data_IF_402007968379
#
_entry.id   IF_402007968379
#
_cell.length_a   1.000
_cell.length_b   1.000
_cell.length_c   1.000
_cell.angle_alpha   90.00
_cell.angle_beta   90.00
_cell.angle_gamma   90.00
#
_symmetry.space_group_name_H-M   'P 1'
#
loop_
_entity.id
_entity.type
_entity.pdbx_description
1 polymer ?
#
# COMPACT_ATOMS: atom_id res chain seq x y z
N UNK A 1 13.47 -17.14 1.86
CA UNK A 1 13.92 -16.36 0.76
C UNK A 1 12.02 -15.63 0.93
N UNK A 2 12.64 -14.01 0.08
CA UNK A 2 11.28 -13.15 0.37
C UNK A 2 10.10 -13.44 -1.12
N UNK A 3 10.67 -14.78 -1.69
CA UNK A 3 10.02 -14.41 -2.93
C UNK A 3 8.35 -14.80 -3.26
N UNK A 4 7.78 -14.57 -1.68
CA UNK A 4 6.35 -14.58 -1.70
C UNK A 4 5.77 -13.25 -0.87
N UNK A 5 6.68 -12.45 -0.86
CA UNK A 5 6.56 -11.37 -0.32
C UNK A 5 6.31 -9.88 -1.28
N UNK A 6 4.74 -9.36 -0.47
CA UNK A 6 4.77 -8.14 -1.94
C UNK A 6 4.36 -6.84 -0.78
N UNK A 7 4.73 -6.00 -0.91
CA UNK A 7 4.75 -4.44 -0.82
C UNK A 7 2.58 -4.41 -0.78
N UNK A 8 2.29 -3.56 -0.01
CA UNK A 8 1.11 -3.48 0.01
C UNK A 8 1.14 -1.54 0.29
N UNK A 9 -0.05 -1.11 0.25
CA UNK A 9 0.41 0.50 0.37
C UNK A 9 0.03 1.43 1.58
N UNK A 10 1.04 1.25 2.33
CA UNK A 10 1.15 1.88 4.03
C UNK A 10 2.26 1.65 4.77
N UNK A 11 2.55 2.52 5.34
CA UNK A 11 3.56 3.08 5.67
C UNK A 11 3.49 3.62 7.84
N UNK A 12 4.85 3.47 8.17
CA UNK A 12 4.80 4.27 9.36
C UNK A 12 4.35 5.47 9.54
N UNK A 13 3.76 6.21 10.70
CA UNK A 13 3.93 8.06 10.78
C UNK A 13 4.47 8.12 11.70
N UNK A 14 5.17 7.44 12.69
CA UNK A 14 5.65 7.72 14.20
C UNK A 14 4.83 7.33 15.20
N UNK A 15 3.45 7.07 14.75
CA UNK A 15 2.27 6.79 15.72
C UNK A 15 1.67 5.60 15.62
N UNK A 16 1.57 5.22 14.60
CA UNK A 16 0.58 3.65 13.59
C UNK A 16 1.36 3.71 11.84
N UNK A 17 0.63 2.41 11.76
CA UNK A 17 0.74 2.44 10.80
C UNK A 17 -0.44 3.10 9.72
N UNK A 18 -0.24 3.50 8.76
CA UNK A 18 -0.99 4.21 7.75
C UNK A 18 -1.24 3.20 6.31
N UNK A 19 -2.07 3.96 5.77
CA UNK A 19 -2.23 3.36 4.05
C UNK A 19 -1.78 4.77 3.69
N UNK A 20 -1.26 4.45 2.57
CA UNK A 20 -0.79 5.48 1.44
C UNK A 20 -1.89 6.80 1.36
N UNK A 21 -3.11 6.30 1.55
CA UNK A 21 -4.21 7.39 1.37
C UNK A 21 -4.00 7.88 2.66
N UNK A 22 -3.43 7.98 4.08
CA UNK A 22 -3.45 8.39 5.12
C UNK A 22 -4.65 7.82 6.12
N UNK A 23 -5.12 6.95 5.49
CA UNK A 23 -5.80 5.64 6.54
C UNK A 23 -5.16 5.12 7.83
N UNK A 24 -5.87 5.41 9.07
CA UNK A 24 -4.80 4.59 10.18
C UNK A 24 -5.72 3.00 10.15
N UNK A 25 -4.77 2.18 10.52
CA UNK A 25 -4.86 0.73 10.26
C UNK A 25 -4.96 0.54 11.53
N UNK A 26 -5.93 -0.57 12.43
CA UNK A 26 -6.12 -0.91 13.48
C UNK A 26 -4.99 -1.78 14.21
N UNK A 27 -3.69 -1.34 14.81
CA UNK A 27 -2.67 -2.03 15.08
C UNK A 27 -3.20 -3.23 16.13
N UNK A 28 -4.33 -3.00 16.68
CA UNK A 28 -4.58 -3.94 17.97
C UNK A 28 -5.56 -5.61 17.32
N UNK A 29 -5.91 -5.26 16.15
CA UNK A 29 -6.57 -6.57 14.86
C UNK A 29 -5.61 -7.82 15.28
N UNK A 30 -5.98 -8.83 15.81
CA UNK A 30 -5.27 -10.01 16.10
C UNK A 30 -5.40 -10.78 14.54
N UNK A 31 -6.26 -10.63 13.70
CA UNK A 31 -6.66 -11.18 12.50
C UNK A 31 -5.77 -10.14 11.30
N UNK A 32 -4.99 -9.46 11.24
CA UNK A 32 -3.84 -8.84 10.50
C UNK A 32 -2.51 -9.15 11.20
N UNK A 33 -2.15 -8.85 12.51
CA UNK A 33 -0.87 -8.73 12.36
C UNK A 33 -0.11 -9.99 13.41
N UNK A 34 1.18 -10.37 12.43
CA UNK A 34 1.80 -11.18 13.43
C UNK A 34 2.27 -10.94 14.56
N UNK A 35 2.09 -12.03 15.37
CA UNK A 35 2.09 -11.63 16.77
C UNK A 35 3.75 -11.82 17.41
N UNK A 36 4.62 -10.94 17.70
CA UNK A 36 3.93 -9.88 18.79
C UNK A 36 3.69 -8.63 17.48
N UNK A 37 2.37 -8.08 17.95
CA UNK A 37 1.37 -6.65 17.44
C UNK A 37 2.95 -6.00 17.03
N UNK A 38 3.03 -5.10 15.71
CA UNK A 38 4.37 -4.14 15.32
C UNK A 38 4.46 -3.82 16.75
N UNK A 39 5.25 -4.42 17.25
CA UNK A 39 5.41 -4.03 18.19
C UNK A 39 7.02 -2.69 18.16
N UNK A 40 6.59 -1.51 18.07
CA UNK A 40 6.97 -0.37 18.08
C UNK A 40 7.57 0.18 16.78
N UNK A 41 7.66 -0.86 15.55
CA UNK A 41 8.25 0.41 14.60
C UNK A 41 7.53 0.80 13.42
N UNK A 42 6.82 1.53 14.35
CA UNK A 42 5.81 2.79 13.00
C UNK A 42 6.61 3.98 12.29
N UNK A 43 8.24 3.22 12.41
CA UNK A 43 8.52 4.96 11.77
C UNK A 43 8.84 4.88 10.50
N UNK A 44 8.79 6.04 10.19
CA UNK A 44 8.22 6.69 8.49
C UNK A 44 9.43 5.77 7.44
N UNK A 45 10.43 5.34 8.04
CA UNK A 45 11.08 4.53 7.50
C UNK A 45 10.97 2.43 7.42
N UNK A 46 9.58 2.22 7.63
CA UNK A 46 9.21 1.68 7.79
C UNK A 46 7.45 0.80 6.81
N UNK A 47 7.56 0.35 6.29
CA UNK A 47 6.23 0.10 5.70
C UNK A 47 6.01 -1.63 5.43
N UNK A 48 4.56 -1.73 5.02
CA UNK A 48 3.25 -2.89 5.25
C UNK A 48 4.31 -3.90 3.75
N UNK A 49 4.00 -4.82 4.07
CA UNK A 49 3.87 -5.59 3.27
C UNK A 49 3.17 -6.81 3.68
N UNK A 50 2.67 -8.11 2.81
CA UNK A 50 2.01 -9.14 2.77
C UNK A 50 2.85 -10.29 3.03
N UNK A 51 2.95 -11.68 3.24
CA UNK A 51 3.80 -12.83 2.93
C UNK A 51 2.58 -14.10 3.09
N UNK A 52 3.03 -14.83 2.41
CA UNK A 52 2.46 -16.01 2.53
C UNK A 52 3.15 -17.42 3.13
N UNK A 53 4.52 -16.96 3.76
CA UNK A 53 5.68 -17.75 4.19
C UNK A 53 5.45 -17.87 5.95
N UNK A 54 4.77 -16.94 6.60
CA UNK A 54 4.44 -16.97 7.95
C UNK A 54 3.97 -17.78 8.41
N UNK A 55 4.81 -18.83 9.67
CA UNK A 55 4.19 -19.63 10.39
C UNK A 55 3.34 -19.64 11.40
N UNK A 56 2.48 -18.27 11.25
CA UNK A 56 1.35 -18.48 11.81
C UNK A 56 0.26 -17.69 10.94
N UNK A 57 -1.00 -17.70 10.89
CA UNK A 57 -1.96 -17.38 10.62
C UNK A 57 -2.37 -16.18 9.89
N UNK A 58 -1.10 -14.68 9.92
CA UNK A 58 -1.26 -13.64 9.80
C UNK A 58 -0.88 -13.08 9.00
N UNK A 59 -1.30 -12.42 7.54
CA UNK A 59 -0.48 -11.98 6.42
C UNK A 59 0.17 -10.51 6.86
N UNK A 60 0.03 -9.51 7.68
CA UNK A 60 0.59 -8.27 7.85
C UNK A 60 1.70 -8.71 8.28
N UNK A 61 3.09 -7.73 7.93
CA UNK A 61 4.12 -7.67 8.43
C UNK A 61 4.73 -6.66 7.94
N UNK A 62 5.38 -5.71 8.72
CA UNK A 62 6.28 -4.57 8.53
C UNK A 62 7.94 -4.71 7.93
N UNK A 63 8.26 -4.01 7.72
CA UNK A 63 10.19 -3.66 7.20
C UNK A 63 10.53 -2.53 6.44
N UNK A 64 11.26 -2.21 6.63
CA UNK A 64 12.42 -1.25 5.89
C UNK A 64 11.68 -1.03 4.60
N UNK A 65 11.54 0.23 4.35
CA UNK A 65 10.90 0.62 3.01
C UNK A 65 12.19 0.90 2.24
N UNK A 66 13.22 0.32 2.29
CA UNK A 66 14.53 0.20 1.44
C UNK A 66 14.81 -0.95 1.14
N UNK A 67 14.04 -1.75 1.48
CA UNK A 67 14.11 -3.54 0.62
C UNK A 67 12.98 -3.48 -0.19
N UNK A 68 13.93 -4.67 -1.02
CA UNK A 68 13.58 -4.85 -2.76
C UNK A 68 12.70 -5.71 -2.38
N UNK A 69 10.84 -5.64 -2.86
CA UNK A 69 9.95 -6.69 -3.02
C UNK A 69 8.94 -6.04 -3.86
N UNK A 70 7.83 -6.84 -4.83
CA UNK A 70 7.85 -6.36 -5.45
C UNK A 70 5.95 -5.84 -4.86
N UNK A 71 5.81 -4.60 -5.25
CA UNK A 71 4.22 -4.04 -5.20
C UNK A 71 3.02 -4.86 -5.41
N UNK A 72 1.86 -4.78 -4.73
CA UNK A 72 0.75 -5.04 -4.96
C UNK A 72 0.10 -4.04 -5.16
N UNK A 73 -0.95 -3.19 -6.63
CA UNK A 73 -1.38 -2.37 -6.96
C UNK A 73 -2.98 -2.83 -6.90
N UNK A 74 -3.78 -2.20 -5.77
CA UNK A 74 -5.54 -2.46 -6.13
C UNK A 74 -5.96 -1.05 -6.86
N UNK A 75 -6.74 -1.52 -7.63
CA UNK A 75 -7.25 -0.02 -8.25
C UNK A 75 -8.24 0.82 -7.55
N UNK A 76 -9.22 1.66 -6.88
CA UNK A 76 -10.28 1.94 -6.39
C UNK A 76 -10.75 2.91 -7.90
N UNK A 77 -11.96 2.68 -7.82
CA UNK A 77 -12.55 3.69 -8.85
C UNK A 77 -12.72 5.42 -8.19
N UNK A 78 -13.52 5.05 -7.05
CA UNK A 78 -13.93 5.94 -5.82
C UNK A 78 -12.75 7.29 -5.82
N UNK A 79 -11.30 6.71 -5.74
CA UNK A 79 -10.09 7.84 -5.42
C UNK A 79 -10.19 8.76 -6.78
N UNK A 80 -10.37 8.16 -8.04
CA UNK A 80 -9.90 8.79 -9.18
C UNK A 80 -10.60 10.07 -9.39
N UNK A 81 -12.34 9.83 -9.13
CA UNK A 81 -13.27 10.64 -9.45
C UNK A 81 -12.33 11.68 -8.63
N UNK A 82 -12.44 11.90 -7.72
CA UNK A 82 -11.85 12.64 -6.45
C UNK A 82 -10.41 13.56 -7.10
N UNK A 83 -9.71 12.72 -8.13
CA UNK A 83 -8.81 13.64 -8.77
C UNK A 83 -8.65 14.50 -9.66
N UNK A 84 -9.93 14.38 -10.24
CA UNK A 84 -10.03 15.45 -11.55
C UNK A 84 -11.54 15.91 -11.49
N UNK A 85 -10.86 17.49 -11.43
CA UNK A 85 -12.09 18.88 -12.00
C UNK A 85 -10.54 18.67 -13.13
N UNK A 86 -10.38 17.88 -14.28
CA UNK A 86 -10.60 17.87 -15.28
C UNK A 86 -11.52 19.19 -15.53
N UNK A 87 -10.85 20.58 -15.37
CA UNK A 87 -11.68 21.72 -16.13
C UNK A 87 -10.77 22.11 -17.30
N UNK A 88 -10.92 21.17 -18.54
CA UNK A 88 -10.82 21.60 -19.96
C UNK A 88 -11.46 20.60 -20.66
N UNK A 89 -12.30 20.86 -21.27
CA UNK A 89 -12.17 20.33 -22.85
C UNK A 89 -11.37 19.18 -22.93
N UNK A 90 -11.38 18.05 -23.66
CA UNK A 90 -9.96 17.05 -24.59
C UNK A 90 -11.27 16.60 -25.07
N UNK A 91 -11.68 17.80 -26.53
CA UNK A 91 -12.49 16.72 -27.37
C UNK A 91 -11.91 15.34 -28.12
N UNK A 92 -13.06 14.39 -28.39
CA UNK A 92 -12.44 13.51 -29.09
C UNK A 92 -11.97 13.69 -29.89
N UNK A 93 -11.40 14.75 -30.61
CA UNK A 93 -10.45 14.99 -31.90
C UNK A 93 -9.10 14.62 -31.54
N UNK A 94 -8.42 14.37 -30.11
CA UNK A 94 -6.85 14.37 -29.77
C UNK A 94 -6.52 13.00 -30.10
N UNK A 95 -7.16 11.77 -30.04
CA UNK A 95 -6.80 10.82 -29.86
C UNK A 95 -6.58 10.15 -31.09
N UNK A 96 -6.85 10.90 -31.87
CA UNK A 96 -6.84 10.12 -33.51
C UNK A 96 -5.21 10.52 -34.49
N UNK A 97 -4.38 11.52 -33.28
CA UNK A 97 -3.06 11.49 -33.81
C UNK A 97 -1.75 11.03 -33.52
N UNK A 98 -2.00 9.92 -32.94
CA UNK A 98 -0.89 8.86 -32.33
C UNK A 98 -0.99 7.50 -33.62
N UNK A 99 -0.71 8.58 -34.97
CA UNK A 99 -0.27 7.61 -36.02
C UNK A 99 1.32 7.10 -35.92
N UNK A 100 1.17 5.44 -36.56
CA UNK A 100 2.44 4.94 -37.15
C UNK A 100 3.32 4.41 -36.10
#
# INVERSE_FOLDING_TARGET
>A
GLDNAWWIGGRGDDSQMVTISGTALDNNNPLFWFAPLPSWNYKKSECLYISSYAPKDTPLHVHSCADKKIPLCGYSPKLMEQRLPLKSSIQSKDFLNLGF
#
